data_IF_607108347896
#
_entry.id   IF_607108347896
#
_cell.length_a   1.000
_cell.length_b   1.000
_cell.length_c   1.000
_cell.angle_alpha   90.00
_cell.angle_beta   90.00
_cell.angle_gamma   90.00
#
_symmetry.space_group_name_H-M   'P 1'
#
loop_
_entity.id
_entity.type
_entity.pdbx_description
1 polymer ?
#
# COMPACT_ATOMS: atom_id res chain seq x y z
N UNK A 1 10.95 -11.59 11.19
CA UNK A 1 12.10 -10.28 12.22
C UNK A 1 12.59 -9.95 10.60
N UNK A 2 12.46 -8.36 10.25
CA UNK A 2 13.03 -7.65 9.18
C UNK A 2 14.28 -7.98 8.87
N UNK A 3 14.72 -8.01 7.45
CA UNK A 3 16.37 -8.11 7.39
C UNK A 3 16.76 -7.06 8.62
N UNK A 4 17.82 -7.59 9.06
CA UNK A 4 18.92 -6.19 10.25
C UNK A 4 19.15 -5.14 9.04
N UNK A 5 19.12 -5.12 8.36
CA UNK A 5 20.17 -3.78 7.43
C UNK A 5 18.62 -3.01 6.67
N UNK A 6 17.36 -3.58 6.78
CA UNK A 6 16.29 -3.20 6.35
C UNK A 6 15.75 -2.34 6.79
N UNK A 7 15.05 -1.02 6.59
CA UNK A 7 14.01 0.36 7.32
C UNK A 7 13.59 0.55 6.26
N UNK A 8 11.94 0.62 6.62
CA UNK A 8 11.22 0.96 5.49
C UNK A 8 11.42 2.75 5.49
N UNK A 9 10.86 3.34 3.80
CA UNK A 9 11.10 4.79 4.09
C UNK A 9 10.94 5.54 5.00
N UNK A 10 11.04 6.86 5.40
CA UNK A 10 11.17 7.46 6.47
C UNK A 10 9.35 8.15 5.92
N UNK A 11 8.93 8.32 5.17
CA UNK A 11 7.31 8.48 4.32
C UNK A 11 6.46 7.42 4.60
N UNK A 12 6.89 6.44 4.86
CA UNK A 12 6.10 5.05 5.27
C UNK A 12 5.50 4.65 6.82
N UNK A 13 4.82 4.12 6.70
CA UNK A 13 4.72 3.24 8.28
C UNK A 13 3.57 2.25 8.25
N UNK A 14 4.26 1.10 8.92
CA UNK A 14 2.55 0.08 9.13
C UNK A 14 2.14 0.60 10.10
N UNK A 15 0.55 0.92 10.17
CA UNK A 15 -0.62 0.79 10.32
C UNK A 15 -0.93 -0.58 11.38
N UNK A 16 -1.06 -1.22 10.22
CA UNK A 16 -1.27 -2.82 11.16
C UNK A 16 -0.78 -3.75 10.49
N UNK A 17 -0.31 -4.54 11.61
CA UNK A 17 0.43 -6.04 11.14
C UNK A 17 -0.35 -6.79 12.03
N UNK A 18 -1.16 -7.76 11.78
CA UNK A 18 -2.20 -8.71 12.35
C UNK A 18 -2.44 -9.87 11.86
N UNK A 19 -2.14 -11.04 12.63
CA UNK A 19 -2.19 -12.69 11.92
C UNK A 19 -4.03 -12.60 12.22
N UNK A 20 -4.38 -13.43 11.40
CA UNK A 20 -5.52 -13.53 11.79
C UNK A 20 -6.05 -15.50 11.69
N UNK A 21 -6.92 -15.85 12.26
CA UNK A 21 -7.84 -16.95 12.65
C UNK A 21 -7.26 -17.94 11.54
N UNK A 22 -7.34 -18.22 10.33
CA UNK A 22 -7.22 -18.64 9.19
C UNK A 22 -5.64 -18.78 8.52
N UNK A 23 -4.92 -18.00 9.28
CA UNK A 23 -3.32 -18.49 8.97
C UNK A 23 -2.63 -16.81 8.37
N UNK A 24 -4.03 -16.31 7.71
CA UNK A 24 -3.35 -15.52 6.58
C UNK A 24 -2.79 -13.99 7.97
N UNK A 25 -1.75 -12.82 7.42
CA UNK A 25 -1.90 -11.78 8.16
C UNK A 25 -1.90 -10.44 7.22
N UNK A 26 -2.66 -9.92 8.05
CA UNK A 26 -3.38 -8.75 7.51
C UNK A 26 -2.34 -7.38 7.79
N UNK A 27 -1.68 -6.71 6.81
CA UNK A 27 -0.62 -6.02 7.05
C UNK A 27 -1.36 -4.22 5.83
N UNK A 28 -1.10 -3.04 6.35
CA UNK A 28 -1.62 -1.86 6.27
C UNK A 28 -0.59 -0.80 6.40
N UNK A 29 0.12 -0.47 5.10
CA UNK A 29 1.21 0.12 4.63
C UNK A 29 0.51 1.37 4.81
N UNK A 30 0.73 2.84 5.13
CA UNK A 30 0.33 4.20 4.77
C UNK A 30 1.48 5.25 4.68
N UNK A 31 1.46 5.96 3.61
CA UNK A 31 2.09 7.15 3.20
C UNK A 31 1.42 8.19 4.10
N UNK A 32 2.69 8.73 5.07
CA UNK A 32 2.43 9.90 6.38
C UNK A 32 2.07 11.16 5.54
N UNK A 33 2.83 12.03 4.60
CA UNK A 33 2.78 13.29 4.12
C UNK A 33 1.36 13.15 2.88
N UNK A 34 1.26 14.30 2.71
CA UNK A 34 0.26 14.97 1.99
C UNK A 34 1.17 15.07 0.77
N UNK A 35 0.37 15.76 -0.82
CA UNK A 35 0.86 15.91 -1.66
C UNK A 35 1.37 17.65 -1.82
N UNK A 36 2.41 17.68 -1.73
CA UNK A 36 2.86 19.05 -1.69
C UNK A 36 3.11 19.64 0.13
N UNK A 37 3.15 18.57 0.93
CA UNK A 37 3.73 18.71 2.33
C UNK A 37 5.27 19.18 2.43
N UNK A 38 5.92 18.14 1.93
CA UNK A 38 7.40 18.40 1.93
C UNK A 38 7.76 17.96 0.67
N UNK A 39 9.31 18.46 -0.09
CA UNK A 39 9.45 18.30 -1.21
C UNK A 39 10.31 17.02 -1.13
N UNK A 40 10.81 16.88 -0.25
CA UNK A 40 11.46 15.11 0.12
C UNK A 40 10.97 13.60 0.26
N UNK A 41 9.72 14.25 0.92
CA UNK A 41 8.74 13.05 1.55
C UNK A 41 7.36 12.89 1.07
N UNK A 42 7.07 14.11 0.20
CA UNK A 42 6.12 13.93 -0.07
C UNK A 42 5.87 13.22 -2.22
N UNK A 43 6.65 12.14 -2.00
CA UNK A 43 6.85 11.85 -3.30
C UNK A 43 6.62 10.38 -3.03
N UNK A 44 6.57 9.60 -4.09
CA UNK A 44 6.26 8.44 -4.30
C UNK A 44 7.64 7.02 -3.23
N UNK A 45 6.86 6.53 -2.42
CA UNK A 45 7.58 5.78 -1.30
C UNK A 45 7.04 4.35 -2.11
N UNK A 46 8.20 3.64 -2.02
CA UNK A 46 8.49 2.17 -2.63
C UNK A 46 8.91 1.21 -1.21
N UNK A 47 7.95 -0.28 -0.79
CA UNK A 47 8.64 -0.89 0.25
C UNK A 47 8.83 -2.36 -0.31
N UNK A 48 9.89 -2.96 -0.10
CA UNK A 48 10.05 -4.30 -0.56
C UNK A 48 9.35 -5.31 0.25
N UNK A 49 8.13 -6.07 0.09
CA UNK A 49 8.14 -6.96 1.08
C UNK A 49 8.90 -8.51 1.35
N UNK A 50 9.75 -8.38 1.14
CA UNK A 50 10.74 -9.05 0.82
C UNK A 50 11.75 -8.90 1.89
N UNK A 51 12.01 -7.93 1.90
CA UNK A 51 12.94 -7.34 2.96
C UNK A 51 12.18 -7.65 4.42
N UNK A 52 10.87 -6.58 3.96
CA UNK A 52 9.78 -6.59 5.25
C UNK A 52 10.05 -7.88 6.06
N UNK A 53 9.49 -8.89 5.79
CA UNK A 53 9.17 -10.38 6.13
C UNK A 53 10.92 -11.04 6.53
N UNK A 54 11.51 -11.10 5.99
CA UNK A 54 13.19 -11.25 5.65
C UNK A 54 12.67 -12.96 5.65
N UNK A 55 13.33 -13.42 6.83
CA UNK A 55 13.27 -15.01 6.88
C UNK A 55 12.49 -15.59 5.98
N UNK A 56 10.47 -15.02 6.06
CA UNK A 56 9.44 -15.40 5.97
C UNK A 56 9.52 -15.68 5.14
N UNK A 57 8.99 -16.68 3.78
CA UNK A 57 8.76 -16.64 2.41
C UNK A 57 7.23 -15.74 2.27
N UNK A 58 6.84 -15.18 1.71
CA UNK A 58 5.25 -14.71 1.37
C UNK A 58 5.11 -15.78 0.38
N UNK A 59 4.16 -16.59 0.31
CA UNK A 59 3.57 -17.81 -0.77
C UNK A 59 2.45 -17.25 -0.99
N UNK A 60 1.54 -16.32 -1.02
CA UNK A 60 0.38 -15.63 -1.47
C UNK A 60 0.28 -13.87 -0.79
N UNK A 61 0.11 -13.20 -1.70
CA UNK A 61 -0.02 -11.45 -1.46
C UNK A 61 -1.67 -11.14 -2.19
N UNK A 62 -2.12 -10.49 -1.84
CA UNK A 62 -3.33 -10.25 -2.39
C UNK A 62 -3.33 -8.96 -1.19
N UNK A 63 -4.20 -7.91 -2.71
CA UNK A 63 -4.34 -6.27 -2.06
C UNK A 63 -5.97 -6.24 -1.86
N UNK A 64 -6.51 -5.99 -0.80
CA UNK A 64 -7.79 -5.78 -0.76
C UNK A 64 -8.38 -4.09 -0.73
N UNK A 65 -9.68 -3.91 -0.49
CA UNK A 65 -9.76 -2.25 0.41
C UNK A 65 -9.31 -2.08 2.13
N UNK A 66 -10.11 -1.12 2.28
CA UNK A 66 -9.65 -0.63 3.84
C UNK A 66 -9.77 -1.77 4.74
N UNK A 67 -11.37 -2.32 4.51
CA UNK A 67 -11.35 -3.01 5.67
C UNK A 67 -11.58 -5.07 5.30
N UNK A 68 -10.34 -4.67 4.24
CA UNK A 68 -9.76 -5.96 4.17
C UNK A 68 -11.26 -7.16 3.74
N UNK A 69 -12.12 -7.11 3.23
CA UNK A 69 -13.31 -7.54 3.30
C UNK A 69 -13.41 -7.84 1.45
N UNK A 70 -13.13 -7.18 0.69
CA UNK A 70 -12.88 -7.42 -1.23
C UNK A 70 -11.73 -7.35 -1.80
N UNK A 71 -11.34 -7.89 -2.42
CA UNK A 71 -10.45 -7.68 -3.39
C UNK A 71 -10.48 -6.48 -4.04
N UNK A 72 -9.18 -5.94 -4.12
CA UNK A 72 -8.83 -4.36 -4.89
C UNK A 72 -9.49 -4.07 -6.04
N UNK A 73 -9.29 -5.52 -6.89
CA UNK A 73 -8.94 -5.44 -8.54
C UNK A 73 -10.69 -5.47 -8.67
N UNK A 74 -11.71 -6.35 -7.52
CA UNK A 74 -13.32 -6.19 -8.17
C UNK A 74 -13.84 -4.84 -7.22
N UNK A 75 -13.11 -4.42 -6.84
CA UNK A 75 -13.60 -2.99 -6.61
C UNK A 75 -14.29 -1.90 -8.01
N UNK A 76 -15.56 -1.84 -8.33
CA UNK A 76 -15.49 -1.03 -8.57
C UNK A 76 -16.16 0.32 -8.54
N UNK A 77 -16.07 1.63 -8.85
CA UNK A 77 -16.16 3.09 -8.51
C UNK A 77 -16.89 3.87 -9.65
N UNK A 78 -18.05 4.30 -8.85
CA UNK A 78 -19.33 5.54 -9.93
C UNK A 78 -18.93 5.98 -10.47
N UNK A 79 -19.00 6.60 -11.46
CA UNK A 79 -18.32 7.91 -12.13
C UNK A 79 -19.78 8.92 -11.71
N UNK A 80 -19.21 9.74 -11.53
CA UNK A 80 -19.61 11.44 -11.18
C UNK A 80 -19.82 11.97 -11.91
N UNK A 81 -20.76 12.89 -12.78
CA UNK A 81 -20.12 14.38 -13.31
C UNK A 81 -20.40 15.64 -12.10
N UNK A 82 -19.19 16.11 -11.45
CA UNK A 82 -19.44 17.14 -10.69
C UNK A 82 -19.15 18.40 -11.06
N UNK A 83 -19.90 19.00 -10.05
CA UNK A 83 -20.48 20.19 -10.80
C UNK A 83 -18.98 21.55 -10.31
N UNK A 84 -18.59 22.12 -11.26
CA UNK A 84 -17.19 22.81 -11.28
C UNK A 84 -15.90 22.12 -11.19
N UNK A 85 -16.46 21.08 -11.50
CA UNK A 85 -15.04 19.97 -12.24
C UNK A 85 -14.27 20.58 -13.18
N UNK A 86 -13.10 21.43 -13.47
CA UNK A 86 -12.30 21.68 -14.43
C UNK A 86 -11.77 20.60 -14.63
N UNK A 87 -11.11 20.04 -15.89
CA UNK A 87 -10.22 18.50 -15.72
C UNK A 87 -8.91 18.49 -15.91
N UNK A 88 -8.39 19.97 -15.05
CA UNK A 88 -7.37 20.58 -14.75
C UNK A 88 -7.13 19.57 -13.27
N UNK A 89 -7.33 19.27 -12.62
CA UNK A 89 -7.44 18.55 -11.14
C UNK A 89 -6.23 17.58 -11.06
N UNK A 90 -4.97 17.54 -11.19
CA UNK A 90 -4.05 16.40 -11.44
C UNK A 90 -4.49 15.53 -10.47
N UNK A 91 -4.40 14.19 -11.42
CA UNK A 91 -5.21 12.74 -10.63
C UNK A 91 -4.37 12.52 -9.48
N UNK A 92 -4.58 11.91 -8.23
CA UNK A 92 -3.94 11.78 -7.39
C UNK A 92 -2.72 11.07 -7.81
N UNK A 93 -1.59 11.16 -7.49
CA UNK A 93 -0.23 10.02 -7.12
C UNK A 93 -0.79 8.81 -6.78
N UNK A 94 -1.04 7.75 -7.07
CA UNK A 94 -1.11 6.34 -6.81
C UNK A 94 -0.37 5.29 -7.25
N UNK A 95 0.15 4.84 -6.17
CA UNK A 95 0.84 3.12 -6.10
C UNK A 95 0.44 2.30 -7.56
N UNK A 96 1.25 1.36 -8.18
CA UNK A 96 0.81 0.78 -9.35
C UNK A 96 0.66 -0.17 -8.62
N UNK A 97 -0.45 -1.50 -9.32
CA UNK A 97 -0.27 -2.92 -9.09
C UNK A 97 0.64 -3.36 -8.42
N UNK A 98 0.47 -4.61 -7.44
CA UNK A 98 1.77 -5.07 -7.21
C UNK A 98 2.12 -6.06 -8.00
N UNK A 99 3.04 -6.15 -8.11
CA UNK A 99 3.73 -7.66 -8.96
C UNK A 99 3.29 -9.01 -7.36
N UNK A 100 3.07 -9.65 -8.01
CA UNK A 100 3.18 -10.83 -6.82
C UNK A 100 4.86 -11.33 -7.24
N UNK A 101 5.84 -11.12 -8.25
CA UNK A 101 7.15 -11.38 -8.35
C UNK A 101 7.95 -10.72 -7.38
N UNK A 102 7.78 -9.35 -7.80
CA UNK A 102 8.87 -8.29 -7.37
C UNK A 102 8.82 -8.39 -6.23
N UNK A 103 7.03 -8.63 -5.59
CA UNK A 103 6.88 -7.87 -4.19
C UNK A 103 6.92 -6.46 -3.85
N UNK A 104 6.97 -5.55 -4.20
CA UNK A 104 7.26 -4.15 -4.03
C UNK A 104 5.44 -3.66 -4.15
N UNK A 105 5.79 -3.09 -3.03
CA UNK A 105 4.64 -2.14 -2.95
C UNK A 105 4.99 -0.42 -3.17
N UNK A 106 4.15 0.55 -3.95
CA UNK A 106 4.20 1.62 -3.93
C UNK A 106 3.49 1.84 -3.63
N UNK A 107 3.44 3.59 -2.84
CA UNK A 107 2.88 4.09 -1.83
C UNK A 107 2.51 5.69 -2.75
N UNK A 108 1.71 6.86 -2.85
CA UNK A 108 1.46 7.96 -2.89
C UNK A 108 1.02 8.35 -2.11
N UNK A 109 1.29 9.76 -1.93
CA UNK A 109 0.86 10.81 -0.86
C UNK A 109 -0.16 10.06 -0.12
N UNK A 110 -0.69 10.62 0.71
CA UNK A 110 -1.92 10.01 2.04
C UNK A 110 -2.27 8.49 1.42
N UNK A 111 -2.19 7.54 0.72
CA UNK A 111 -2.14 6.25 0.47
C UNK A 111 -1.83 5.59 1.20
N UNK A 112 -3.20 4.42 1.60
CA UNK A 112 -3.10 3.34 2.35
C UNK A 112 -3.79 2.30 2.06
N UNK A 113 -2.84 1.23 1.55
CA UNK A 113 -2.74 0.13 1.00
C UNK A 113 -2.85 -0.83 1.99
N UNK A 114 -3.59 -1.92 2.00
CA UNK A 114 -4.25 -3.79 2.70
C UNK A 114 -3.68 -4.19 1.93
N UNK A 115 -3.32 -5.31 2.51
CA UNK A 115 -2.85 -6.50 1.97
C UNK A 115 -3.10 -7.70 3.38
N UNK A 116 -3.92 -9.05 2.70
CA UNK A 116 -3.80 -10.31 3.06
C UNK A 116 -2.51 -11.13 2.84
N UNK A 117 -1.58 -11.62 3.66
CA UNK A 117 -0.26 -11.98 3.18
C UNK A 117 -0.53 -13.69 3.52
N UNK A 118 -0.08 -14.60 3.48
CA UNK A 118 0.13 -16.11 3.52
C UNK A 118 1.94 -15.75 3.64
N UNK A 119 2.39 -16.46 5.13
CA UNK A 119 3.88 -16.66 5.11
C UNK A 119 4.28 -18.25 5.13
#
# INVERSE_FOLDING_TARGET
>A
MMDANYSLPDNVAIITLQSLDDGTALLRLAHLFQAAEDPQYSVMAKVELKKLFGKRTIKELTETNLSANQKKSAMRKLKWRVVGDTESSPAPITGRPVDNQALVVELGPMEIRTFLLKL
#
